data_IF_924112803364
#
_entry.id   IF_924112803364
#
_cell.length_a   1.000
_cell.length_b   1.000
_cell.length_c   1.000
_cell.angle_alpha   90.00
_cell.angle_beta   90.00
_cell.angle_gamma   90.00
#
_symmetry.space_group_name_H-M   'P 1'
#
loop_
_entity.id
_entity.type
_entity.pdbx_description
1 polymer ?
#
# COMPACT_ATOMS: atom_id res chain seq x y z
N UNK A 1 -14.01 50.76 -21.72
CA UNK A 1 -13.54 50.00 -20.50
C UNK A 1 -14.44 49.39 -19.56
N UNK A 2 -15.07 48.36 -19.98
CA UNK A 2 -15.98 47.41 -19.25
C UNK A 2 -16.17 46.05 -19.84
N UNK A 3 -15.75 45.73 -20.71
CA UNK A 3 -16.06 44.39 -21.77
C UNK A 3 -14.89 43.40 -21.57
N UNK A 4 -13.42 44.20 -20.86
CA UNK A 4 -12.33 43.70 -21.06
C UNK A 4 -12.06 43.00 -19.64
N UNK A 5 -12.95 43.28 -18.59
CA UNK A 5 -12.45 42.64 -17.16
C UNK A 5 -13.33 41.27 -16.80
N UNK A 6 -14.31 40.64 -18.14
CA UNK A 6 -15.31 39.91 -17.70
C UNK A 6 -14.72 38.45 -18.77
N UNK A 7 -13.72 38.48 -19.05
CA UNK A 7 -12.96 37.56 -19.98
C UNK A 7 -11.92 36.76 -19.20
N UNK A 8 -11.35 37.40 -17.64
CA UNK A 8 -10.38 36.93 -16.40
C UNK A 8 -11.21 35.62 -15.75
N UNK A 9 -12.19 35.77 -15.97
CA UNK A 9 -13.73 34.61 -14.06
C UNK A 9 -13.43 33.82 -14.83
N UNK A 10 -13.72 33.05 -16.38
CA UNK A 10 -14.40 31.66 -17.01
C UNK A 10 -13.32 30.69 -16.93
N UNK A 11 -11.99 31.38 -16.76
CA UNK A 11 -10.80 30.09 -16.67
C UNK A 11 -10.42 29.37 -15.58
N UNK A 12 -11.26 29.69 -14.42
CA UNK A 12 -11.39 29.04 -13.60
C UNK A 12 -11.97 27.72 -12.83
N UNK A 13 -12.89 27.48 -13.73
CA UNK A 13 -14.39 26.76 -13.02
C UNK A 13 -13.61 24.97 -13.31
N UNK A 14 -12.50 24.51 -13.79
CA UNK A 14 -12.39 23.34 -13.99
C UNK A 14 -11.85 22.91 -12.72
N UNK A 15 -13.11 21.54 -12.23
CA UNK A 15 -12.91 20.77 -10.98
C UNK A 15 -11.19 19.94 -11.18
N UNK A 16 -10.85 19.44 -9.94
CA UNK A 16 -9.97 18.78 -9.59
C UNK A 16 -9.73 17.48 -10.40
N UNK A 17 -10.91 16.84 -10.74
CA UNK A 17 -10.93 16.00 -11.50
C UNK A 17 -10.84 16.02 -12.89
N UNK A 18 -11.44 17.66 -13.45
CA UNK A 18 -11.44 17.30 -14.62
C UNK A 18 -9.56 17.92 -14.70
N UNK A 19 -9.24 18.51 -14.28
CA UNK A 19 -7.38 18.84 -14.32
C UNK A 19 -6.60 17.42 -14.34
N UNK A 20 -7.53 16.70 -13.92
CA UNK A 20 -6.22 15.40 -13.27
C UNK A 20 -6.67 14.69 -14.91
N UNK A 21 -7.42 14.66 -15.61
CA UNK A 21 -8.05 13.95 -16.76
C UNK A 21 -7.28 14.89 -17.68
N UNK A 22 -7.01 16.02 -17.45
CA UNK A 22 -5.64 16.48 -18.54
C UNK A 22 -4.23 16.34 -18.22
N UNK A 23 -4.38 16.42 -16.90
CA UNK A 23 -2.56 15.75 -16.96
C UNK A 23 -2.59 14.10 -17.10
N UNK A 24 -3.42 13.17 -17.18
CA UNK A 24 -3.03 12.00 -18.01
C UNK A 24 -3.50 12.03 -19.19
N UNK A 25 -4.23 13.34 -20.48
CA UNK A 25 -3.48 13.33 -21.59
C UNK A 25 -2.48 14.05 -22.37
N UNK A 26 -1.77 14.49 -21.17
CA UNK A 26 -0.35 15.32 -20.89
C UNK A 26 0.80 14.35 -21.04
N UNK A 27 0.85 13.26 -20.53
CA UNK A 27 2.15 12.53 -19.98
C UNK A 27 2.72 12.58 -21.23
N UNK A 28 4.43 12.66 -21.06
CA UNK A 28 5.21 11.97 -22.26
C UNK A 28 5.03 10.81 -22.19
N UNK A 29 6.07 10.21 -23.79
CA UNK A 29 6.35 8.95 -23.82
C UNK A 29 6.57 8.26 -22.80
N UNK A 30 5.95 7.08 -22.44
CA UNK A 30 6.85 5.91 -21.55
C UNK A 30 8.06 5.68 -21.21
N UNK A 31 8.78 6.22 -19.91
CA UNK A 31 9.98 6.33 -19.28
C UNK A 31 10.66 4.41 -19.37
N UNK A 32 11.37 4.21 -20.20
CA UNK A 32 12.14 3.22 -20.10
C UNK A 32 13.61 3.20 -19.92
N UNK A 33 14.09 2.61 -18.36
CA UNK A 33 15.07 2.29 -18.27
C UNK A 33 16.19 1.08 -18.59
N UNK A 34 16.74 0.80 -19.70
CA UNK A 34 18.12 -0.10 -19.77
C UNK A 34 18.47 -1.11 -18.92
N UNK A 35 18.96 -2.17 -19.07
CA UNK A 35 19.51 -2.75 -17.56
C UNK A 35 20.56 -2.51 -16.80
N UNK A 36 21.67 -1.19 -17.82
CA UNK A 36 22.53 -0.75 -17.69
C UNK A 36 22.47 0.86 -16.71
N UNK A 37 20.99 1.40 -17.19
CA UNK A 37 21.52 2.17 -16.71
C UNK A 37 21.17 2.91 -15.16
N UNK A 38 21.21 3.99 -15.05
CA UNK A 38 21.77 4.37 -13.18
C UNK A 38 20.64 4.29 -12.97
N UNK A 39 21.07 4.42 -11.14
CA UNK A 39 19.37 3.83 -10.56
C UNK A 39 18.34 5.00 -10.49
N UNK A 40 18.89 6.20 -10.90
CA UNK A 40 17.95 7.20 -10.78
C UNK A 40 16.91 6.81 -11.99
N UNK A 41 17.49 6.50 -13.01
CA UNK A 41 16.62 6.68 -14.03
C UNK A 41 15.64 5.16 -14.08
N UNK A 42 15.80 4.00 -13.23
CA UNK A 42 15.29 2.87 -12.87
C UNK A 42 14.16 3.38 -11.66
N UNK A 43 14.34 4.13 -10.77
CA UNK A 43 13.10 4.93 -10.15
C UNK A 43 12.66 5.92 -11.31
N UNK A 44 12.52 6.12 -11.98
CA UNK A 44 11.58 7.52 -12.92
C UNK A 44 10.62 6.28 -13.71
N UNK A 45 11.26 5.44 -13.86
CA UNK A 45 10.50 3.98 -15.09
C UNK A 45 9.72 3.97 -14.30
N UNK A 46 10.25 3.72 -12.63
CA UNK A 46 8.96 2.84 -11.98
C UNK A 46 8.27 4.06 -11.09
N UNK A 47 8.49 5.19 -11.31
CA UNK A 47 7.42 6.39 -11.12
C UNK A 47 6.53 6.68 -12.07
N UNK A 48 6.86 6.67 -13.23
CA UNK A 48 5.97 6.97 -14.67
C UNK A 48 5.32 6.01 -14.43
N UNK A 49 5.77 5.09 -14.75
CA UNK A 49 4.29 3.45 -14.97
C UNK A 49 3.62 3.52 -13.42
N UNK A 50 3.86 4.35 -12.09
CA UNK A 50 2.65 4.72 -10.94
C UNK A 50 2.19 5.50 -11.52
N UNK A 51 2.45 6.90 -11.79
CA UNK A 51 1.56 7.81 -12.18
C UNK A 51 0.81 7.45 -13.21
N UNK A 52 0.99 6.52 -14.12
CA UNK A 52 -0.17 6.03 -15.03
C UNK A 52 -1.09 5.78 -14.78
N UNK A 53 -0.79 4.79 -13.38
CA UNK A 53 -1.72 3.89 -12.83
C UNK A 53 -2.41 4.39 -11.54
N UNK A 54 -2.06 5.65 -11.38
CA UNK A 54 -2.67 6.72 -10.07
C UNK A 54 -3.54 7.66 -11.12
N UNK A 55 -3.06 7.90 -11.89
CA UNK A 55 -4.30 8.85 -13.29
C UNK A 55 -5.51 7.78 -13.23
N UNK A 56 -5.24 6.52 -13.96
CA UNK A 56 -5.83 5.96 -14.69
C UNK A 56 -7.33 5.42 -13.46
N UNK A 57 -6.63 5.20 -12.37
CA UNK A 57 -7.52 4.48 -11.48
C UNK A 57 -8.27 5.70 -10.33
N UNK A 58 -7.87 7.07 -10.82
CA UNK A 58 -8.26 7.91 -10.33
C UNK A 58 -9.97 8.45 -10.21
N UNK A 59 -10.64 8.08 -11.57
CA UNK A 59 -11.76 8.58 -11.82
C UNK A 59 -12.83 7.32 -11.02
N UNK A 60 -12.42 6.58 -11.19
CA UNK A 60 -13.05 5.28 -10.49
C UNK A 60 -13.06 4.69 -8.79
N UNK A 61 -11.60 5.42 -8.41
CA UNK A 61 -11.82 5.80 -6.66
C UNK A 61 -12.56 6.62 -6.43
N UNK A 62 -12.65 8.12 -7.18
CA UNK A 62 -14.21 9.14 -6.41
C UNK A 62 -15.81 8.67 -7.02
N UNK A 63 -15.73 7.75 -7.84
CA UNK A 63 -16.91 7.27 -7.81
C UNK A 63 -17.41 6.22 -6.91
N UNK A 64 -16.18 5.64 -6.79
CA UNK A 64 -16.78 4.22 -6.00
C UNK A 64 -16.99 2.97 -6.45
N UNK A 65 -16.99 2.94 -7.92
CA UNK A 65 -18.18 1.86 -8.61
C UNK A 65 -17.23 0.27 -7.86
N UNK A 66 -16.21 0.42 -8.13
CA UNK A 66 -15.10 -0.82 -8.12
C UNK A 66 -13.96 -0.72 -7.14
N UNK A 67 -14.29 -1.40 -5.76
CA UNK A 67 -12.99 -1.51 -5.13
C UNK A 67 -12.10 -1.67 -5.08
N UNK A 68 -11.60 -2.19 -6.61
CA UNK A 68 -10.43 -2.30 -6.96
C UNK A 68 -9.42 -1.20 -7.24
N UNK A 69 -9.81 0.13 -7.91
CA UNK A 69 -10.14 1.18 -8.76
C UNK A 69 -8.90 2.08 -7.06
N UNK A 70 -9.21 2.12 -6.44
CA UNK A 70 -8.92 2.54 -4.59
C UNK A 70 -8.13 1.29 -4.32
N UNK A 71 -7.98 0.18 -4.50
CA UNK A 71 -6.83 -0.88 -4.59
C UNK A 71 -5.86 -0.32 -5.38
N UNK A 72 -5.88 -0.35 -6.43
CA UNK A 72 -4.89 0.05 -7.69
C UNK A 72 -4.21 1.06 -7.42
N UNK A 73 -4.60 2.55 -6.83
CA UNK A 73 -4.41 3.45 -6.64
C UNK A 73 -3.50 3.81 -5.29
N UNK A 74 -3.69 2.79 -4.03
CA UNK A 74 -3.12 2.64 -2.94
C UNK A 74 -2.01 1.82 -3.24
N UNK A 75 -2.06 0.98 -4.31
CA UNK A 75 -0.91 -0.13 -4.59
C UNK A 75 0.20 0.87 -5.54
N UNK A 76 -0.57 1.80 -6.02
CA UNK A 76 0.72 2.44 -7.21
C UNK A 76 1.14 3.83 -6.06
N UNK A 77 0.94 3.94 -5.10
CA UNK A 77 0.86 5.34 -4.13
C UNK A 77 2.02 4.22 -3.00
N UNK A 78 1.83 3.33 -2.58
CA UNK A 78 2.78 2.34 -1.88
C UNK A 78 3.73 2.06 -2.64
N UNK A 79 4.12 1.76 -3.55
CA UNK A 79 4.98 1.45 -4.64
C UNK A 79 6.09 2.67 -4.97
N UNK A 80 5.24 3.97 -5.18
CA UNK A 80 5.86 5.04 -5.50
C UNK A 80 6.91 5.34 -4.39
N UNK A 81 6.34 5.48 -3.09
CA UNK A 81 7.02 5.48 -1.67
C UNK A 81 8.24 4.57 -1.34
N UNK A 82 8.15 3.32 -1.91
CA UNK A 82 8.90 2.48 -1.97
C UNK A 82 9.98 2.49 -2.71
N UNK A 83 10.05 2.95 -3.93
CA UNK A 83 10.78 3.41 -4.72
C UNK A 83 11.75 4.03 -4.67
N UNK A 84 10.89 5.38 -4.49
CA UNK A 84 11.62 6.44 -3.61
C UNK A 84 12.77 6.21 -2.30
N UNK A 85 11.91 5.18 -1.62
CA UNK A 85 12.59 5.08 -0.46
C UNK A 85 14.28 4.07 -0.42
N UNK A 86 13.97 3.69 -1.72
CA UNK A 86 15.35 2.34 -2.25
C UNK A 86 15.77 3.19 -3.00
N UNK A 87 15.58 4.20 -3.92
CA UNK A 87 16.40 5.19 -4.35
C UNK A 87 17.30 6.36 -3.71
N UNK A 88 16.75 6.58 -2.13
CA UNK A 88 17.29 7.42 -1.77
C UNK A 88 18.78 8.58 -1.82
N UNK A 89 19.42 7.04 -1.16
CA UNK A 89 21.40 7.14 -1.61
C UNK A 89 21.69 7.59 -3.08
N UNK A 90 20.57 7.75 -3.97
CA UNK A 90 20.91 7.88 -5.26
C UNK A 90 20.14 9.31 -5.91
N UNK A 91 19.02 10.18 -5.26
CA UNK A 91 18.50 11.07 -5.39
C UNK A 91 18.46 11.83 -4.59
N UNK A 92 18.99 13.26 -5.51
CA UNK A 92 18.53 14.46 -3.94
C UNK A 92 17.43 14.43 -3.23
N UNK A 93 17.72 14.10 -1.69
CA UNK A 93 16.86 14.42 -0.74
C UNK A 93 15.72 15.68 -0.91
N UNK A 94 16.37 17.18 -1.61
CA UNK A 94 15.44 18.07 -1.11
C UNK A 94 14.21 17.70 -2.55
N UNK A 95 14.40 16.74 -3.11
CA UNK A 95 13.27 16.29 -4.29
C UNK A 95 12.29 15.20 -3.75
N UNK A 96 13.66 13.86 -3.21
CA UNK A 96 12.83 12.84 -2.90
C UNK A 96 12.07 12.69 -1.59
N UNK A 97 12.51 13.48 -0.80
CA UNK A 97 11.65 13.36 0.72
C UNK A 97 9.93 13.86 0.60
N UNK A 98 10.46 15.87 -0.16
CA UNK A 98 8.90 15.92 -0.45
C UNK A 98 8.13 15.23 -1.35
N UNK A 99 8.23 14.86 -2.32
CA UNK A 99 7.61 13.87 -3.01
C UNK A 99 6.84 12.81 -2.33
N UNK A 100 7.87 12.12 -1.17
CA UNK A 100 7.46 10.70 -0.62
C UNK A 100 6.58 11.30 1.06
N UNK A 101 6.91 12.40 1.18
CA UNK A 101 5.60 12.53 2.28
C UNK A 101 4.45 13.27 1.36
N UNK A 102 4.29 14.07 0.58
CA UNK A 102 3.04 14.21 0.24
C UNK A 102 2.57 12.57 -0.55
N UNK A 103 3.43 11.62 -1.29
CA UNK A 103 2.22 10.55 -1.37
C UNK A 103 2.10 9.58 0.14
N UNK A 104 2.72 10.02 0.86
CA UNK A 104 2.70 9.62 2.49
C UNK A 104 1.30 10.18 2.73
N UNK A 105 0.88 11.47 2.62
CA UNK A 105 -0.49 11.67 2.86
C UNK A 105 -1.56 11.19 2.41
N UNK A 106 -1.59 11.47 1.04
CA UNK A 106 -2.41 10.83 -0.77
C UNK A 106 -2.78 9.38 0.78
N UNK A 107 -1.74 8.33 1.01
CA UNK A 107 -1.50 7.29 1.30
C UNK A 107 -2.18 6.92 2.86
N UNK A 108 -2.25 7.69 3.10
CA UNK A 108 -3.19 8.12 4.89
C UNK A 108 -4.52 7.89 4.55
N UNK A 109 -4.94 8.74 3.51
CA UNK A 109 -6.27 8.71 3.21
C UNK A 109 -6.73 7.88 2.20
N UNK A 110 -6.45 7.09 1.65
CA UNK A 110 -6.40 5.75 0.69
C UNK A 110 -6.84 4.41 1.34
N UNK A 111 -6.06 4.72 2.76
CA UNK A 111 -6.23 3.58 3.92
C UNK A 111 -6.89 2.87 4.47
N UNK A 112 -7.42 4.18 5.53
CA UNK A 112 -9.08 3.54 5.82
C UNK A 112 -10.34 3.07 4.85
N UNK A 113 -10.58 3.41 3.98
CA UNK A 113 -10.79 2.74 2.94
C UNK A 113 -10.95 1.40 2.46
N UNK A 114 -9.62 1.53 1.79
CA UNK A 114 -9.34 0.20 1.51
C UNK A 114 -9.47 -0.93 2.70
N UNK A 115 -9.11 -0.44 3.94
CA UNK A 115 -8.79 -1.53 4.86
C UNK A 115 -9.71 -1.93 5.47
N UNK A 116 -11.10 -1.49 5.44
CA UNK A 116 -12.32 -1.21 5.42
C UNK A 116 -12.74 -2.26 4.74
N UNK A 117 -12.98 -2.12 3.45
CA UNK A 117 -13.51 -2.56 2.10
C UNK A 117 -13.46 -4.58 2.04
N UNK A 118 -11.80 -4.54 2.34
CA UNK A 118 -11.23 -5.78 2.47
C UNK A 118 -11.81 -6.37 3.86
N UNK A 119 -11.47 -5.95 4.92
CA UNK A 119 -12.05 -6.44 6.32
C UNK A 119 -13.35 -6.68 5.90
N UNK A 120 -14.58 -6.11 5.69
CA UNK A 120 -15.64 -5.84 5.49
C UNK A 120 -16.03 -7.08 4.92
N UNK A 121 -15.65 -7.13 3.44
CA UNK A 121 -15.94 -8.17 2.41
C UNK A 121 -15.37 -9.96 3.06
N UNK A 122 -14.35 -9.95 3.58
CA UNK A 122 -13.96 -10.78 4.40
C UNK A 122 -15.27 -11.40 5.90
N UNK A 123 -15.34 -10.49 6.53
CA UNK A 123 -16.15 -10.77 7.44
C UNK A 123 -17.49 -11.27 6.92
N UNK A 124 -18.09 -10.60 5.85
CA UNK A 124 -19.39 -10.67 5.56
C UNK A 124 -19.36 -12.32 4.40
N UNK A 125 -18.15 -12.52 4.05
CA UNK A 125 -17.86 -13.89 3.06
C UNK A 125 -18.33 -14.74 4.69
N UNK A 126 -17.52 -14.53 5.78
CA UNK A 126 -17.64 -15.64 6.74
C UNK A 126 -18.85 -16.31 7.41
N UNK A 127 -19.87 -14.44 7.57
CA UNK A 127 -21.07 -14.53 8.14
C UNK A 127 -22.11 -15.09 7.37
N UNK A 128 -22.37 -14.95 6.31
CA UNK A 128 -22.67 -16.14 5.40
C UNK A 128 -22.47 -17.45 5.37
N UNK A 129 -21.01 -17.89 5.52
CA UNK A 129 -21.02 -19.16 6.12
C UNK A 129 -20.89 -19.53 7.50
N UNK A 130 -22.23 -18.74 8.01
CA UNK A 130 -22.63 -19.12 9.34
C UNK A 130 -24.19 -20.04 9.37
N UNK A 131 -24.55 -20.67 9.84
CA UNK A 131 -26.06 -20.86 10.41
C UNK A 131 -26.89 -20.01 10.12
N UNK A 132 -27.87 -20.41 9.29
CA UNK A 132 -29.49 -19.50 9.14
C UNK A 132 -29.99 -18.43 10.12
N UNK A 133 -29.96 -19.04 11.43
CA UNK A 133 -30.27 -18.32 12.30
C UNK A 133 -29.61 -17.11 12.79
N UNK A 134 -27.92 -17.13 12.63
CA UNK A 134 -27.14 -16.04 12.82
C UNK A 134 -26.57 -15.14 11.97
N UNK A 135 -27.01 -15.43 10.95
CA UNK A 135 -26.67 -14.86 9.89
C UNK A 135 -27.09 -13.26 9.98
N UNK A 136 -28.16 -13.40 10.10
CA UNK A 136 -29.07 -11.88 10.75
C UNK A 136 -27.91 -11.01 11.56
N UNK A 137 -27.36 -11.44 12.75
CA UNK A 137 -27.04 -11.03 13.70
C UNK A 137 -26.14 -10.64 13.43
N UNK A 138 -24.87 -11.29 12.77
CA UNK A 138 -23.63 -10.95 12.22
C UNK A 138 -23.85 -9.74 10.86
N UNK A 139 -24.85 -9.74 10.33
CA UNK A 139 -25.20 -8.85 9.49
C UNK A 139 -25.51 -7.45 10.09
N UNK A 140 -26.10 -7.38 10.87
CA UNK A 140 -26.16 -5.96 12.05
C UNK A 140 -24.53 -5.66 12.63
N UNK A 141 -24.56 -6.78 12.89
CA UNK A 141 -23.22 -6.39 14.04
C UNK A 141 -22.13 -5.42 12.52
N UNK A 142 -22.22 -6.19 11.57
CA UNK A 142 -20.98 -5.79 10.54
C UNK A 142 -21.40 -4.45 9.85
N UNK A 143 -22.84 -3.94 10.18
CA UNK A 143 -22.84 -2.65 9.30
C UNK A 143 -22.74 -1.62 10.41
N UNK A 144 -22.13 -1.87 11.59
CA UNK A 144 -21.26 -0.99 12.23
C UNK A 144 -19.74 -0.43 11.66
N UNK A 145 -19.40 -1.09 10.73
CA UNK A 145 -18.33 -0.36 9.37
C UNK A 145 -18.72 0.76 9.01
N UNK A 146 -20.05 0.44 8.17
CA UNK A 146 -20.68 1.54 7.34
C UNK A 146 -20.22 2.42 7.54
N UNK A 147 -20.84 3.64 8.79
CA UNK A 147 -20.65 4.59 9.01
C UNK A 147 -19.07 5.46 9.40
N UNK A 148 -18.14 4.03 9.42
CA UNK A 148 -16.67 4.53 9.48
C UNK A 148 -16.35 4.30 7.79
N UNK A 149 -16.52 4.10 7.53
CA UNK A 149 -16.77 3.51 5.93
C UNK A 149 -17.05 4.42 5.25
N UNK A 150 -18.01 5.10 5.23
CA UNK A 150 -18.28 6.94 4.79
C UNK A 150 -17.02 7.63 5.28
N UNK A 151 -17.12 7.74 6.52
CA UNK A 151 -16.23 8.68 7.26
C UNK A 151 -15.23 9.37 6.58
N UNK A 152 -14.33 7.85 6.46
CA UNK A 152 -13.13 7.52 5.53
C UNK A 152 -13.52 7.75 4.29
N UNK A 153 -14.52 7.38 3.51
CA UNK A 153 -14.63 8.18 2.34
C UNK A 153 -14.62 9.30 1.65
N UNK A 154 -15.32 10.38 2.90
CA UNK A 154 -15.56 11.53 2.57
C UNK A 154 -13.87 12.38 2.63
N UNK A 155 -13.54 11.79 3.79
CA UNK A 155 -12.09 12.41 4.24
C UNK A 155 -10.90 12.13 2.74
N UNK A 156 -11.30 10.96 1.93
CA UNK A 156 -10.12 10.66 1.04
C UNK A 156 -11.01 11.55 0.03
N UNK A 157 -12.11 11.82 -0.23
CA UNK A 157 -12.68 12.57 -0.85
C UNK A 157 -11.95 13.60 -1.30
N UNK A 158 -12.09 14.94 -0.02
CA UNK A 158 -12.03 15.39 0.43
C UNK A 158 -10.36 16.16 0.30
N UNK A 159 -9.40 14.68 0.12
CA UNK A 159 -7.93 14.93 0.15
C UNK A 159 -7.95 15.18 -1.71
N UNK A 160 -8.26 14.04 -2.15
CA UNK A 160 -8.46 14.13 -3.66
C UNK A 160 -9.05 14.99 -4.19
N UNK A 161 -9.89 16.26 -3.82
CA UNK A 161 -10.53 17.25 -4.84
C UNK A 161 -9.51 18.46 -3.79
N UNK A 162 -8.13 18.41 -2.83
CA UNK A 162 -7.11 19.40 -2.73
C UNK A 162 -6.35 20.02 -3.49
N UNK A 163 -6.14 21.12 -3.38
CA UNK A 163 -4.72 21.47 -4.17
C UNK A 163 -3.77 20.91 -3.80
N UNK A 164 -3.43 20.29 -2.90
CA UNK A 164 -2.20 19.37 -2.40
C UNK A 164 -2.13 18.11 -3.28
N UNK A 165 -3.31 17.81 -3.71
CA UNK A 165 -3.19 16.59 -4.30
C UNK A 165 -2.88 16.91 -6.09
N UNK A 166 -3.18 17.84 -6.35
CA UNK A 166 -3.07 18.31 -7.65
C UNK A 166 -1.67 19.02 -7.96
N UNK A 167 -0.83 19.39 -6.81
CA UNK A 167 0.42 20.15 -6.69
C UNK A 167 1.16 18.64 -6.48
N UNK A 168 0.80 17.69 -6.04
CA UNK A 168 1.44 16.15 -6.11
C UNK A 168 1.58 15.53 -7.44
N UNK A 169 0.25 15.59 -8.20
CA UNK A 169 0.47 15.19 -9.59
C UNK A 169 1.19 16.14 -10.73
N UNK A 170 1.40 17.09 -10.62
CA UNK A 170 2.37 18.20 -11.28
C UNK A 170 3.31 17.85 -11.23
N UNK A 171 4.21 17.85 -9.72
CA UNK A 171 5.28 17.77 -9.27
C UNK A 171 6.02 15.48 -9.68
N UNK A 172 5.12 14.59 -10.02
CA UNK A 172 4.87 13.56 -10.52
C UNK A 172 5.26 13.50 -11.93
N UNK A 173 3.84 14.61 -12.50
CA UNK A 173 4.45 14.55 -14.09
C UNK A 173 5.69 15.48 -14.67
N UNK A 174 5.71 16.24 -14.15
CA UNK A 174 7.21 17.23 -13.87
C UNK A 174 8.53 16.05 -13.88
N UNK A 175 8.48 15.19 -13.28
CA UNK A 175 9.58 14.62 -12.70
C UNK A 175 9.68 12.66 -14.09
N UNK A 176 8.67 13.11 -14.70
CA UNK A 176 8.74 12.28 -15.53
C UNK A 176 8.94 12.64 -17.09
N UNK A 177 8.96 14.41 -17.18
CA UNK A 177 9.92 15.12 -18.34
C UNK A 177 11.19 15.60 -17.93
N UNK A 178 11.77 15.53 -17.64
CA UNK A 178 13.02 15.60 -17.10
C UNK A 178 13.45 14.67 -15.80
N UNK A 179 14.84 14.60 -16.14
CA UNK A 179 15.62 13.50 -15.57
C UNK A 179 15.92 14.19 -13.86
N UNK A 180 15.46 12.97 -13.24
CA UNK A 180 15.51 13.34 -11.78
C UNK A 180 16.43 14.12 -10.99
N UNK A 181 16.22 14.68 -9.98
CA UNK A 181 17.77 15.43 -9.41
C UNK A 181 18.09 14.37 -8.41
N UNK A 182 19.12 13.95 -8.73
CA UNK A 182 20.48 13.19 -7.94
C UNK A 182 21.78 13.47 -7.92
N UNK A 183 22.47 12.79 -6.80
CA UNK A 183 23.56 12.58 -6.46
C UNK A 183 24.39 12.37 -7.10
N UNK A 184 25.86 12.94 -7.73
CA UNK A 184 27.00 12.59 -8.50
C UNK A 184 27.50 11.17 -7.95
N UNK A 185 27.30 9.98 -8.53
CA UNK A 185 28.14 8.89 -7.86
C UNK A 185 28.82 7.53 -8.89
N UNK A 186 30.15 7.97 -8.87
CA UNK A 186 30.93 7.31 -9.80
C UNK A 186 30.59 5.67 -9.32
N UNK A 187 29.66 5.32 -8.53
CA UNK A 187 29.41 3.86 -8.41
C UNK A 187 28.52 3.08 -9.34
N UNK A 188 29.13 1.83 -9.60
CA UNK A 188 28.21 1.33 -10.22
C UNK A 188 26.41 0.68 -9.83
N UNK A 189 25.73 1.65 -10.21
CA UNK A 189 23.87 1.09 -9.43
C UNK A 189 23.02 -0.10 -9.63
N UNK A 190 24.31 -1.01 -10.20
CA UNK A 190 23.74 -2.41 -9.96
C UNK A 190 24.38 -3.32 -8.89
N UNK A 191 25.46 -2.53 -8.51
CA UNK A 191 26.02 -3.38 -7.23
C UNK A 191 25.51 -3.26 -6.24
N UNK A 192 25.28 -1.81 -6.06
CA UNK A 192 25.15 -1.01 -5.07
C UNK A 192 23.32 -1.19 -4.40
N UNK A 193 22.81 -1.76 -5.35
CA UNK A 193 21.44 -2.23 -5.20
C UNK A 193 21.26 -4.05 -4.80
N UNK A 194 22.22 -4.36 -5.65
CA UNK A 194 22.24 -6.05 -4.42
C UNK A 194 22.81 -5.80 -3.58
N UNK A 195 24.00 -4.85 -3.41
CA UNK A 195 24.16 -4.88 -2.36
C UNK A 195 23.50 -4.50 -0.80
N UNK A 196 22.71 -3.61 -1.56
CA UNK A 196 21.63 -2.99 -0.47
C UNK A 196 20.47 -4.15 -0.32
N UNK A 197 19.95 -4.73 -1.25
CA UNK A 197 19.34 -5.89 -0.85
C UNK A 197 20.02 -7.10 0.44
N UNK A 198 21.10 -7.30 -0.31
CA UNK A 198 21.91 -8.00 0.54
C UNK A 198 21.90 -7.79 1.93
N UNK A 199 22.31 -6.58 2.46
CA UNK A 199 22.21 -5.62 3.58
C UNK A 199 20.88 -6.23 4.52
N UNK A 200 19.43 -5.30 3.27
CA UNK A 200 18.64 -5.59 4.21
C UNK A 200 17.83 -6.83 4.13
N UNK A 201 18.04 -7.67 3.77
CA UNK A 201 18.43 -9.70 3.99
C UNK A 201 19.38 -10.01 5.03
N UNK A 202 20.44 -9.24 5.37
CA UNK A 202 21.28 -9.93 6.74
C UNK A 202 20.70 -9.07 7.98
N UNK A 203 20.20 -7.90 7.61
CA UNK A 203 19.23 -7.36 9.02
C UNK A 203 18.00 -7.85 9.13
N UNK A 204 17.47 -8.24 8.29
CA UNK A 204 15.68 -9.08 8.39
C UNK A 204 16.29 -10.56 9.23
N UNK A 205 17.51 -11.24 8.71
CA UNK A 205 18.18 -12.50 9.16
C UNK A 205 18.28 -12.35 10.75
N UNK A 206 18.83 -11.53 11.17
CA UNK A 206 19.49 -11.32 12.72
C UNK A 206 18.15 -10.72 13.09
N UNK A 207 17.30 -9.79 12.67
CA UNK A 207 15.82 -9.55 13.85
C UNK A 207 14.84 -10.81 13.98
N UNK A 208 14.85 -11.57 13.07
CA UNK A 208 13.94 -12.89 13.17
C UNK A 208 15.14 -14.28 14.01
N UNK A 209 16.31 -14.06 13.76
CA UNK A 209 17.19 -14.87 14.70
C UNK A 209 16.93 -14.58 15.94
N UNK A 210 16.71 -13.43 16.78
CA UNK A 210 16.32 -12.85 18.19
C UNK A 210 15.04 -13.05 18.37
N UNK A 211 14.58 -13.46 17.89
CA UNK A 211 12.73 -13.24 18.27
C UNK A 211 12.86 -14.79 18.82
N UNK A 212 12.20 -14.52 20.00
CA UNK A 212 11.28 -16.40 20.79
C UNK A 212 11.36 -16.99 20.12
N UNK A 213 11.08 -18.26 20.49
CA UNK A 213 10.49 -19.55 19.87
C UNK A 213 8.81 -19.60 18.92
N UNK A 214 7.96 -18.51 20.10
CA UNK A 214 6.35 -18.16 20.17
C UNK A 214 6.82 -16.30 19.90
N UNK A 215 7.17 -15.72 18.98
CA UNK A 215 6.99 -14.48 18.86
C UNK A 215 5.93 -13.90 19.31
N UNK A 216 5.64 -12.61 20.14
CA UNK A 216 4.58 -12.14 20.09
C UNK A 216 4.05 -11.54 18.81
N UNK A 217 3.11 -11.00 18.72
CA UNK A 217 2.07 -11.04 17.29
C UNK A 217 2.84 -9.08 17.11
N UNK A 218 2.91 -8.51 17.91
CA UNK A 218 4.10 -7.12 17.51
C UNK A 218 5.45 -7.27 16.53
N UNK A 219 6.02 -7.82 17.23
CA UNK A 219 6.97 -9.04 16.39
C UNK A 219 6.98 -9.35 15.41
N UNK A 220 5.94 -9.86 15.13
CA UNK A 220 5.97 -10.56 13.45
C UNK A 220 5.47 -9.45 12.51
N UNK A 221 4.64 -8.28 13.34
CA UNK A 221 4.32 -7.11 12.59
C UNK A 221 5.37 -6.29 12.22
N UNK A 222 6.28 -6.07 13.03
CA UNK A 222 8.22 -5.51 12.83
C UNK A 222 8.81 -6.15 11.85
N UNK A 223 8.33 -7.75 11.77
CA UNK A 223 9.11 -8.23 11.14
C UNK A 223 8.95 -8.14 9.27
N UNK A 224 7.48 -8.40 9.61
CA UNK A 224 6.15 -7.54 8.12
C UNK A 224 6.75 -6.29 7.81
N UNK A 225 7.41 -5.24 8.14
CA UNK A 225 7.88 -4.30 7.82
C UNK A 225 9.14 -4.12 6.84
N UNK A 226 9.92 -5.02 7.65
CA UNK A 226 11.36 -5.60 7.28
C UNK A 226 11.16 -5.99 6.31
N UNK A 227 10.62 -7.36 5.97
CA UNK A 227 10.13 -7.93 4.38
C UNK A 227 9.86 -7.36 3.46
N UNK A 228 9.33 -6.02 3.59
CA UNK A 228 8.50 -5.08 2.73
C UNK A 228 9.67 -4.31 2.28
N UNK A 229 10.41 -3.89 3.03
CA UNK A 229 11.63 -3.40 2.49
C UNK A 229 12.54 -4.05 1.73
N UNK A 230 12.94 -5.46 2.29
CA UNK A 230 13.42 -6.26 1.03
C UNK A 230 12.99 -6.39 0.10
N UNK A 231 12.13 -6.41 -0.27
CA UNK A 231 10.74 -7.01 -1.34
C UNK A 231 11.31 -5.82 -2.28
N UNK A 232 10.68 -4.16 -2.04
CA UNK A 232 10.91 -3.03 -2.58
C UNK A 232 12.31 -2.93 -3.25
N UNK A 233 13.44 -3.39 -2.58
CA UNK A 233 14.84 -2.52 -3.16
C UNK A 233 15.12 -3.80 -4.04
N UNK A 234 14.09 -5.12 -3.57
CA UNK A 234 14.56 -6.38 -4.58
C UNK A 234 13.71 -5.65 -6.02
N UNK A 235 12.93 -5.59 -5.68
CA UNK A 235 11.88 -4.97 -7.17
C UNK A 235 12.49 -3.85 -7.77
N UNK A 236 13.43 -2.63 -7.09
CA UNK A 236 13.89 -1.70 -7.53
C UNK A 236 15.42 -2.23 -8.61
N UNK A 237 15.70 -3.38 -8.51
CA UNK A 237 17.37 -4.73 -8.27
C UNK A 237 16.78 -5.32 -9.02
N UNK A 238 15.69 -5.94 -9.34
CA UNK A 238 14.84 -6.72 -10.54
C UNK A 238 15.87 -6.80 -11.92
N UNK A 239 15.28 -5.57 -12.77
CA UNK A 239 15.88 -5.41 -13.72
C UNK A 239 16.90 -5.38 -14.13
N UNK A 240 18.22 -5.15 -12.99
CA UNK A 240 19.50 -5.12 -13.24
C UNK A 240 20.19 -6.45 -12.80
N UNK A 241 20.11 -7.12 -11.68
CA UNK A 241 20.46 -7.98 -11.02
C UNK A 241 19.80 -9.66 -11.37
N UNK A 242 18.81 -9.54 -12.52
CA UNK A 242 18.04 -10.53 -12.66
C UNK A 242 17.62 -11.77 -12.07
N UNK A 243 17.50 -13.03 -12.67
CA UNK A 243 16.96 -14.13 -11.91
C UNK A 243 17.20 -14.73 -10.28
N UNK A 244 18.50 -14.44 -9.65
CA UNK A 244 18.56 -14.34 -8.49
C UNK A 244 17.87 -13.57 -7.17
N UNK A 245 17.71 -12.02 -7.74
CA UNK A 245 16.68 -10.97 -7.10
C UNK A 245 15.59 -11.33 -7.17
N UNK A 246 14.76 -11.60 -8.25
CA UNK A 246 13.55 -12.25 -8.32
C UNK A 246 12.95 -13.42 -7.61
N UNK A 247 14.24 -14.11 -7.58
CA UNK A 247 13.54 -15.73 -6.35
C UNK A 247 13.69 -14.96 -5.17
N UNK A 248 14.44 -13.97 -4.72
CA UNK A 248 13.99 -13.37 -3.08
C UNK A 248 13.03 -12.72 -3.46
N UNK A 249 12.20 -11.65 -3.77
CA UNK A 249 11.43 -10.91 -4.08
C UNK A 249 9.96 -11.79 -3.98
N UNK A 250 9.97 -13.12 -5.00
CA UNK A 250 8.69 -13.88 -4.57
C UNK A 250 8.68 -14.82 -3.64
N UNK A 251 9.77 -14.98 -2.91
CA UNK A 251 9.98 -15.53 -1.48
C UNK A 251 9.56 -14.27 -0.41
N UNK A 252 9.88 -13.15 -0.21
CA UNK A 252 9.52 -12.15 0.46
C UNK A 252 8.38 -11.96 -0.17
N UNK A 253 7.81 -11.90 -0.82
CA UNK A 253 6.27 -11.59 -0.98
C UNK A 253 5.31 -12.52 -0.74
N UNK A 254 5.60 -13.78 -0.39
CA UNK A 254 5.21 -15.18 0.39
C UNK A 254 5.59 -15.19 1.59
N UNK A 255 6.01 -14.67 2.59
CA UNK A 255 6.61 -14.01 3.66
C UNK A 255 5.53 -13.23 4.41
N UNK A 256 5.34 -12.05 3.32
CA UNK A 256 4.55 -10.38 3.83
C UNK A 256 3.30 -11.30 4.02
N UNK A 257 2.67 -11.91 2.77
CA UNK A 257 1.09 -12.46 2.71
C UNK A 257 1.21 -13.60 4.01
N UNK A 258 1.59 -13.72 4.40
CA UNK A 258 1.97 -15.10 5.54
C UNK A 258 1.13 -13.89 7.09
N UNK A 259 2.60 -13.61 7.06
CA UNK A 259 2.55 -12.62 8.34
C UNK A 259 1.33 -11.00 8.16
N UNK A 260 0.88 -10.69 6.72
CA UNK A 260 -0.05 -9.75 6.50
C UNK A 260 -1.35 -10.54 6.81
N UNK A 261 -1.51 -12.01 6.71
CA UNK A 261 -3.11 -12.93 6.87
C UNK A 261 -3.04 -12.79 8.10
N UNK A 262 -2.11 -13.16 9.17
CA UNK A 262 -1.82 -13.45 10.47
C UNK A 262 -2.79 -11.64 11.61
N UNK A 263 -1.83 -10.68 10.77
CA UNK A 263 -1.90 -9.50 11.49
C UNK A 263 -3.26 -8.80 10.85
N UNK A 264 -4.26 -9.08 9.62
CA UNK A 264 -5.52 -8.85 9.30
C UNK A 264 -6.42 -10.05 10.35
N UNK A 265 -6.16 -10.75 10.72
CA UNK A 265 -7.03 -11.59 11.78
C UNK A 265 -6.78 -10.78 13.37
N UNK A 266 -5.46 -10.54 13.72
CA UNK A 266 -5.45 -9.67 14.74
C UNK A 266 -6.40 -8.65 14.83
N UNK A 267 -5.94 -8.06 13.61
CA UNK A 267 -7.18 -6.67 13.76
C UNK A 267 -8.11 -6.85 13.61
N UNK A 268 -8.88 -8.02 12.41
CA UNK A 268 -10.14 -8.37 12.76
C UNK A 268 -11.28 -9.13 14.17
N UNK A 269 -10.31 -9.68 14.59
CA UNK A 269 -10.72 -9.83 16.32
C UNK A 269 -10.71 -8.56 16.95
N UNK A 270 -9.98 -7.65 17.23
CA UNK A 270 -10.17 -6.34 17.62
C UNK A 270 -11.57 -5.63 17.31
N UNK A 271 -11.31 -5.26 15.88
CA UNK A 271 -12.52 -4.51 15.29
C UNK A 271 -13.77 -5.44 15.85
N UNK A 272 -14.15 -6.68 15.61
CA UNK A 272 -15.33 -7.41 16.51
C UNK A 272 -15.56 -7.18 17.50
N UNK A 273 -14.25 -7.27 18.51
CA UNK A 273 -14.92 -6.82 20.03
C UNK A 273 -15.13 -5.12 20.47
N UNK A 274 -14.46 -4.56 19.63
CA UNK A 274 -14.76 -2.99 19.53
C UNK A 274 -16.23 -2.75 19.50
N UNK A 275 -17.05 -3.45 17.85
CA UNK A 275 -18.29 -3.32 17.79
C UNK A 275 -19.24 -3.83 18.71
N UNK A 276 -18.84 -5.06 19.23
CA UNK A 276 -19.97 -5.55 20.29
C UNK A 276 -19.87 -4.21 21.62
N UNK A 277 -18.73 -3.97 21.64
CA UNK A 277 -18.94 -3.08 23.27
C UNK A 277 -19.46 -2.04 22.67
N UNK A 278 -19.13 -1.32 21.90
CA UNK A 278 -20.03 0.09 21.10
C UNK A 278 -21.56 -0.24 21.40
N UNK A 279 -21.87 -1.33 20.77
CA UNK A 279 -23.64 -1.48 20.88
C UNK A 279 -24.06 -1.66 22.17
N UNK A 280 -22.82 -1.65 23.30
CA UNK A 280 -23.29 -2.12 24.64
C UNK A 280 -24.44 -2.92 25.09
N UNK A 281 -25.56 -2.38 25.85
CA UNK A 281 -26.89 -2.76 26.19
C UNK A 281 -27.48 -3.24 25.30
N UNK A 282 -27.62 -2.65 23.84
CA UNK A 282 -27.95 -2.90 22.63
C UNK A 282 -27.87 -4.12 21.88
N UNK A 283 -26.55 -4.73 22.15
CA UNK A 283 -26.26 -6.09 21.69
C UNK A 283 -27.43 -6.85 22.15
N UNK A 284 -28.26 -7.63 21.49
CA UNK A 284 -29.29 -8.70 21.97
C UNK A 284 -27.87 -9.89 21.71
N UNK A 285 -28.49 -10.76 22.96
CA UNK A 285 -27.82 -11.98 22.80
C UNK A 285 -26.84 -12.67 21.30
N UNK A 286 -28.48 -13.08 20.04
CA UNK A 286 -27.60 -13.37 19.28
C UNK A 286 -26.50 -12.74 18.44
N UNK A 287 -26.29 -11.06 18.57
CA UNK A 287 -25.50 -10.73 17.95
C UNK A 287 -23.91 -10.64 18.82
N UNK A 288 -24.22 -10.93 19.76
CA UNK A 288 -23.30 -11.27 20.55
C UNK A 288 -22.47 -12.54 20.31
N UNK A 289 -23.11 -13.77 20.28
CA UNK A 289 -23.07 -15.09 19.11
C UNK A 289 -22.68 -14.84 18.46
N UNK A 290 -22.79 -14.22 17.72
CA UNK A 290 -22.70 -14.30 16.22
C UNK A 290 -21.32 -13.82 16.14
N UNK A 291 -20.88 -12.70 16.69
CA UNK A 291 -19.37 -11.91 17.14
C UNK A 291 -18.69 -13.16 17.68
N UNK A 292 -18.84 -13.96 18.15
CA UNK A 292 -18.28 -14.74 19.42
C UNK A 292 -17.36 -16.00 17.76
N UNK A 293 -18.50 -16.25 17.16
CA UNK A 293 -18.08 -17.36 15.94
C UNK A 293 -17.33 -16.51 15.17
N UNK A 294 -17.60 -14.98 14.75
CA UNK A 294 -16.83 -15.15 13.87
C UNK A 294 -15.16 -14.51 14.24
N UNK A 295 -14.72 -13.80 15.89
CA UNK A 295 -14.05 -13.71 16.42
C UNK A 295 -13.02 -15.18 16.66
N UNK A 296 -13.73 -16.47 16.79
CA UNK A 296 -13.29 -18.03 16.85
C UNK A 296 -12.57 -17.77 14.96
N UNK A 297 -13.76 -17.58 14.37
CA UNK A 297 -12.76 -18.26 13.14
C UNK A 297 -11.99 -17.17 12.34
N UNK A 298 -11.52 -16.14 12.83
CA UNK A 298 -11.18 -15.50 12.73
C UNK A 298 -9.24 -15.60 13.69
N UNK A 299 -9.33 -16.09 14.85
CA UNK A 299 -8.77 -17.03 15.67
C UNK A 299 -7.49 -18.23 15.10
N UNK A 300 -8.75 -18.86 14.58
CA UNK A 300 -8.22 -19.93 13.83
C UNK A 300 -6.95 -19.88 12.22
N UNK A 301 -7.66 -18.67 11.89
CA UNK A 301 -6.83 -18.01 10.81
C UNK A 301 -5.69 -17.71 11.28
N UNK A 302 -5.27 -16.62 12.61
CA UNK A 302 -4.47 -16.45 13.49
C UNK A 302 -3.53 -17.36 13.60
N UNK A 303 -4.00 -18.40 14.23
CA UNK A 303 -3.07 -19.56 14.44
C UNK A 303 -2.73 -20.09 13.14
N UNK A 304 -3.09 -20.79 11.87
CA UNK A 304 -2.88 -21.06 11.12
C UNK A 304 -1.51 -20.33 10.64
N UNK A 305 -1.84 -19.02 10.53
CA UNK A 305 -0.91 -18.31 9.76
C UNK A 305 0.42 -18.24 10.79
N UNK A 306 0.41 -18.53 12.16
CA UNK A 306 1.49 -18.52 13.05
C UNK A 306 1.76 -19.49 12.50
N UNK A 307 1.74 -20.63 12.31
CA UNK A 307 2.07 -21.87 11.83
C UNK A 307 3.08 -22.32 10.25
N UNK A 308 2.52 -20.74 9.16
CA UNK A 308 2.71 -20.91 8.18
C UNK A 308 4.16 -20.09 8.21
N UNK A 309 4.26 -18.92 8.96
CA UNK A 309 5.31 -18.00 8.79
C UNK A 309 6.58 -18.77 8.99
N UNK A 310 7.02 -19.95 10.01
CA UNK A 310 8.17 -20.71 10.01
C UNK A 310 9.00 -21.24 8.52
N UNK A 311 7.69 -21.86 7.76
CA UNK A 311 8.07 -22.29 6.03
C UNK A 311 8.47 -21.37 5.55
N UNK A 312 7.65 -20.17 5.40
CA UNK A 312 7.84 -18.95 4.32
C UNK A 312 9.38 -18.90 4.49
N UNK A 313 9.40 -18.11 6.01
CA UNK A 313 10.70 -17.99 6.31
C UNK A 313 12.37 -18.77 5.72
N UNK A 314 11.75 -19.87 6.08
CA UNK A 314 13.08 -20.76 5.53
C UNK A 314 13.14 -21.14 3.70
N UNK A 315 12.17 -20.71 3.36
CA UNK A 315 12.16 -20.25 1.97
C UNK A 315 12.93 -19.21 1.44
N UNK A 316 12.20 -17.78 2.25
CA UNK A 316 13.03 -16.59 2.48
C UNK A 316 13.95 -16.95 2.26
N UNK A 317 15.11 -17.29 3.34
CA UNK A 317 16.15 -17.81 3.82
C UNK A 317 17.08 -18.40 2.79
N UNK A 318 16.50 -19.49 2.44
CA UNK A 318 17.53 -20.55 1.32
C UNK A 318 17.83 -19.50 0.17
N UNK A 319 16.70 -18.66 -0.07
CA UNK A 319 17.01 -17.61 -1.62
C UNK A 319 17.96 -16.25 -1.69
N UNK A 320 17.60 -16.02 0.43
CA UNK A 320 18.85 -14.19 0.45
C UNK A 320 19.73 -14.87 0.33
N UNK A 321 20.18 -16.47 0.88
CA UNK A 321 21.58 -16.77 0.94
C UNK A 321 22.62 -16.13 -0.33
N UNK A 322 22.06 -16.35 -1.72
CA UNK A 322 22.40 -16.33 -3.11
C UNK A 322 22.39 -14.67 -3.44
N UNK A 323 22.07 -13.64 -2.64
CA UNK A 323 22.60 -12.26 -2.87
C UNK A 323 23.99 -11.98 -3.05
#
# INVERSE_FOLDING_TARGET
MTSERAALDESDTATVASRVEDLGQSLPTQVHAPSDAPVHEHVRAALDHRTRRLLEHDPGTRSGEDPEDLHQMRVAVRRMRAVLKAGGPFLDASFAEPLRADLGELGRALGPVRDLDVMSAQLRAQAAGLPVEDQRAADRLLQGFDAEHDSARRELLSVLDSQGYLDLLHRLVAALNTPLPHQDSDVDGSETLRTLAAKQFRTLRKEIRALDTEPADDALHAIRIRVKRLRYTGELATPISGKPVRRVVKAAARLQDVIGDHQDACVAIERLRTLVTELGDEACPDVALAAGRLVEREHRRRLAQRDLWPGAWRKLRKRGEAL
#
